data_IF_417853088339
#
_entry.id   IF_417853088339
#
_cell.length_a   1.000
_cell.length_b   1.000
_cell.length_c   1.000
_cell.angle_alpha   90.00
_cell.angle_beta   90.00
_cell.angle_gamma   90.00
#
_symmetry.space_group_name_H-M   'P 1'
#
loop_
_entity.id
_entity.type
_entity.pdbx_description
1 polymer ?
#
# COMPACT_ATOMS: atom_id res chain seq x y z
N UNK A 1 -8.62 13.02 1.12
CA UNK A 1 -10.16 13.37 0.90
C UNK A 1 -10.56 12.37 1.39
N UNK A 2 -12.01 12.03 2.06
CA UNK A 2 -12.52 11.04 2.67
C UNK A 2 -12.13 10.03 1.89
N UNK A 3 -12.83 8.47 2.46
CA UNK A 3 -12.17 7.65 1.66
C UNK A 3 -13.92 7.16 0.91
N UNK A 4 -14.89 7.48 0.88
CA UNK A 4 -16.18 7.54 0.05
C UNK A 4 -16.67 8.48 -0.79
N UNK A 5 -15.53 9.03 -1.66
CA UNK A 5 -15.84 10.10 -2.64
C UNK A 5 -15.36 9.48 -3.82
N UNK A 6 -14.94 8.23 -4.03
CA UNK A 6 -13.85 7.97 -5.08
C UNK A 6 -15.15 6.64 -5.52
N UNK A 7 -14.86 5.81 -6.81
CA UNK A 7 -15.50 4.68 -7.95
C UNK A 7 -14.82 3.38 -6.60
N UNK A 8 -15.59 2.19 -6.26
CA UNK A 8 -14.40 1.32 -5.68
C UNK A 8 -13.92 0.05 -6.87
N UNK A 9 -13.36 -0.81 -6.53
CA UNK A 9 -12.57 -1.60 -7.40
C UNK A 9 -13.67 -3.10 -7.41
N UNK A 10 -13.75 -3.80 -8.44
CA UNK A 10 -14.59 -4.77 -8.57
C UNK A 10 -14.75 -5.91 -7.16
N UNK A 11 -13.80 -6.08 -6.43
CA UNK A 11 -14.01 -6.31 -5.20
C UNK A 11 -15.21 -5.26 -3.79
N UNK A 12 -15.04 -4.39 -4.19
CA UNK A 12 -15.41 -3.16 -2.95
C UNK A 12 -15.07 -2.18 -2.61
N UNK A 13 -12.87 -2.66 -2.69
CA UNK A 13 -12.42 -1.98 -2.23
C UNK A 13 -11.84 -0.58 -2.49
N UNK A 14 -12.27 0.98 -1.80
CA UNK A 14 -12.32 2.01 -2.15
C UNK A 14 -10.42 2.38 -2.03
N UNK A 15 -10.71 3.35 -2.55
CA UNK A 15 -9.03 4.02 -2.96
C UNK A 15 -7.84 3.62 -3.26
N UNK A 16 -8.03 1.91 -4.21
CA UNK A 16 -6.83 1.70 -4.25
C UNK A 16 -5.80 2.10 -5.50
N UNK A 17 -6.34 3.20 -6.08
CA UNK A 17 -5.26 3.99 -6.71
C UNK A 17 -5.77 5.73 -5.97
N UNK A 18 -4.59 6.08 -5.70
CA UNK A 18 -4.41 7.52 -5.05
C UNK A 18 -5.19 7.33 -3.38
N UNK A 19 -5.03 8.43 -2.88
CA UNK A 19 -5.43 8.99 -1.20
C UNK A 19 -3.62 8.78 -0.25
N UNK A 20 -3.56 7.29 -0.07
CA UNK A 20 -2.32 7.58 0.64
C UNK A 20 -1.76 6.13 -0.50
N UNK A 21 -0.01 5.80 0.40
CA UNK A 21 0.58 4.91 -0.39
C UNK A 21 0.21 4.10 0.80
N UNK A 22 0.30 2.88 0.50
CA UNK A 22 -0.61 1.64 1.87
C UNK A 22 0.80 0.46 1.82
N UNK A 23 1.19 0.36 3.04
CA UNK A 23 1.83 -0.48 3.39
C UNK A 23 1.97 -2.09 3.22
N UNK A 24 2.73 -2.56 2.38
CA UNK A 24 2.49 -4.25 1.89
C UNK A 24 3.43 -4.99 2.82
N UNK A 25 2.74 -5.85 3.68
CA UNK A 25 3.87 -6.90 4.55
C UNK A 25 4.86 -7.66 3.87
N UNK A 26 4.53 -7.94 2.26
CA UNK A 26 6.35 -8.29 1.76
C UNK A 26 7.58 -7.13 1.18
N UNK A 27 8.75 -8.33 1.45
CA UNK A 27 9.73 -7.14 1.11
C UNK A 27 10.10 -6.78 -0.33
N UNK A 28 10.59 -5.82 -0.67
CA UNK A 28 10.75 -4.77 -1.99
C UNK A 28 11.95 -6.02 -2.94
N UNK A 29 12.78 -6.62 -2.28
CA UNK A 29 13.48 -7.80 -2.76
C UNK A 29 14.28 -8.52 -1.45
N UNK A 30 13.95 -9.97 -1.57
CA UNK A 30 12.94 -10.39 -2.55
C UNK A 30 11.50 -10.40 -1.93
N UNK A 31 10.95 -10.31 -3.36
CA UNK A 31 9.24 -10.08 -3.23
C UNK A 31 8.32 -10.91 -2.88
N UNK A 32 8.58 -12.64 -2.30
CA UNK A 32 8.09 -13.41 -1.73
C UNK A 32 7.73 -13.23 -0.58
N UNK A 33 8.91 -12.53 0.08
CA UNK A 33 8.91 -12.57 1.78
C UNK A 33 7.50 -11.68 2.29
N UNK A 34 6.75 -12.38 3.02
CA UNK A 34 5.50 -11.54 3.36
C UNK A 34 5.51 -12.09 5.12
N UNK A 35 7.04 -12.57 5.47
CA UNK A 35 7.00 -12.80 7.28
C UNK A 35 7.22 -11.44 8.19
N UNK A 36 6.73 -11.27 9.30
CA UNK A 36 7.11 -10.44 9.97
C UNK A 36 8.64 -10.28 10.48
N UNK A 37 9.19 -9.50 10.09
CA UNK A 37 10.69 -9.73 10.83
C UNK A 37 11.04 -8.41 10.75
N UNK A 38 12.41 -8.39 11.83
CA UNK A 38 13.54 -7.04 12.68
C UNK A 38 14.50 -6.93 10.99
N UNK A 39 14.07 -7.61 10.51
CA UNK A 39 15.78 -7.52 9.72
C UNK A 39 15.44 -5.87 9.30
N UNK A 40 14.71 -4.44 9.17
CA UNK A 40 14.73 -3.57 8.57
C UNK A 40 14.88 -3.61 7.12
N UNK A 41 14.83 -4.38 6.74
CA UNK A 41 14.46 -4.56 5.19
C UNK A 41 13.32 -3.46 3.99
N UNK A 42 13.84 -3.11 3.58
CA UNK A 42 12.70 -1.93 2.49
C UNK A 42 11.28 -2.79 2.17
N UNK A 43 10.14 -2.29 2.98
CA UNK A 43 9.23 -3.19 2.39
C UNK A 43 8.05 -2.46 1.45
N UNK A 44 7.51 -2.68 0.72
CA UNK A 44 6.70 -2.82 -0.85
C UNK A 44 5.26 -1.41 -0.35
N UNK A 45 5.21 -0.50 -0.91
CA UNK A 45 3.93 0.27 -0.91
C UNK A 45 2.99 0.35 -2.19
N UNK A 46 2.32 0.25 -1.85
CA UNK A 46 1.10 0.14 -3.29
C UNK A 46 0.44 1.64 -3.53
N UNK A 47 -0.61 1.79 -4.63
CA UNK A 47 -1.61 2.46 -4.58
C UNK A 47 -1.04 3.83 -4.84
N UNK A 48 -0.34 4.13 -4.82
CA UNK A 48 0.17 5.98 -4.86
C UNK A 48 -0.47 6.50 -3.81
N UNK A 49 0.15 8.38 -3.51
CA UNK A 49 -0.53 9.13 -2.86
C UNK A 49 -1.56 10.48 -2.77
N UNK A 50 -1.79 11.24 -2.68
CA UNK A 50 -2.31 12.41 -3.10
C UNK A 50 -0.93 13.69 -3.39
N UNK A 51 0.27 13.16 -3.39
CA UNK A 51 1.05 14.05 -3.75
C UNK A 51 1.84 13.66 -5.00
N UNK A 52 1.01 12.35 -5.58
CA UNK A 52 2.01 11.93 -6.80
C UNK A 52 1.10 11.88 -8.28
N UNK A 53 1.42 11.71 -9.27
CA UNK A 53 0.49 11.82 -10.53
C UNK A 53 -0.15 10.56 -10.65
N UNK A 54 -1.09 10.75 -11.49
CA UNK A 54 -1.76 9.71 -11.18
C UNK A 54 -1.48 8.18 -11.94
N UNK A 55 -0.39 8.25 -12.64
CA UNK A 55 0.18 7.29 -12.98
C UNK A 55 1.19 6.99 -11.95
N UNK A 56 1.46 7.60 -11.41
CA UNK A 56 1.95 6.38 -10.00
C UNK A 56 1.03 6.40 -9.33
N UNK A 57 -0.52 6.34 -9.25
CA UNK A 57 -1.74 5.54 -8.87
C UNK A 57 -1.99 4.43 -9.60
N UNK A 58 -1.32 3.91 -10.45
CA UNK A 58 -2.01 3.21 -11.10
C UNK A 58 -1.58 1.28 -10.63
N UNK A 59 -2.48 0.18 -11.13
CA UNK A 59 -2.34 -0.76 -10.49
C UNK A 59 -1.25 -2.01 -10.25
N UNK A 60 -0.41 -1.61 -11.30
CA UNK A 60 1.35 -2.41 -11.60
C UNK A 60 2.35 -1.80 -10.63
N UNK A 61 1.65 -0.64 -10.12
CA UNK A 61 3.04 0.76 -9.86
C UNK A 61 3.01 0.20 -7.87
N UNK A 62 4.53 0.06 -8.02
CA UNK A 62 4.88 -0.39 -6.41
C UNK A 62 5.83 0.98 -6.07
N UNK A 63 6.26 1.25 -4.96
CA UNK A 63 7.25 2.09 -4.44
C UNK A 63 7.47 0.95 -2.84
N UNK A 64 9.00 1.77 -1.98
CA UNK A 64 9.29 0.63 -1.41
C UNK A 64 10.01 2.01 -0.33
N UNK A 65 9.97 1.27 1.15
CA UNK A 65 10.23 2.48 2.07
C UNK A 65 10.74 1.62 3.04
N UNK A 66 11.84 2.42 4.19
CA UNK A 66 12.21 1.50 5.59
C UNK A 66 11.19 1.27 5.69
N UNK A 67 11.23 0.07 7.00
CA UNK A 67 10.14 0.12 8.23
C UNK A 67 9.65 1.27 8.61
N UNK A 68 10.64 2.22 9.52
CA UNK A 68 10.76 2.75 10.25
C UNK A 68 10.80 4.67 9.61
N UNK A 69 10.26 4.18 8.15
CA UNK A 69 9.82 5.96 7.17
C UNK A 69 7.51 5.81 7.72
N UNK A 70 7.64 6.62 8.33
CA UNK A 70 6.46 7.58 8.15
C UNK A 70 6.49 9.13 7.67
N UNK A 71 5.56 8.96 6.70
CA UNK A 71 5.37 10.25 5.39
C UNK A 71 3.87 10.17 5.81
N UNK A 72 3.02 11.92 5.64
CA UNK A 72 1.97 11.89 5.75
C UNK A 72 1.07 11.38 4.47
N UNK A 73 1.63 11.07 3.40
CA UNK A 73 1.57 10.42 2.44
C UNK A 73 1.41 9.02 2.27
N UNK A 74 1.44 8.42 3.58
CA UNK A 74 1.86 7.07 3.95
C UNK A 74 0.60 6.34 4.72
N UNK A 75 -0.21 5.22 4.35
CA UNK A 75 -1.49 4.87 5.39
C UNK A 75 -0.87 2.91 5.67
N UNK A 76 -2.20 2.42 5.80
CA UNK A 76 -2.53 1.27 6.10
C UNK A 76 -3.95 0.97 5.68
N UNK A 77 -4.08 -0.99 5.02
CA UNK A 77 -4.82 -0.92 5.07
C UNK A 77 -5.03 -2.61 5.62
N UNK A 78 -5.89 -2.98 6.90
CA UNK A 78 -5.78 -4.07 7.54
C UNK A 78 -6.66 -5.00 6.30
N UNK A 79 -6.04 -6.44 6.45
CA UNK A 79 -6.56 -7.27 5.91
C UNK A 79 -6.49 -8.80 6.81
N UNK A 80 -7.85 -9.64 6.88
CA UNK A 80 -7.89 -10.67 7.61
C UNK A 80 -8.16 -11.83 7.03
N UNK A 81 -7.57 -13.03 6.95
CA UNK A 81 -8.18 -14.15 6.50
C UNK A 81 -9.41 -14.58 7.13
N UNK A 82 -10.05 -15.22 6.02
CA UNK A 82 -11.71 -15.69 5.89
C UNK A 82 -11.32 -16.77 7.15
N UNK A 83 -12.68 -17.01 8.20
CA UNK A 83 -12.27 -18.04 8.98
C UNK A 83 -12.21 -19.13 8.44
N UNK A 84 -11.83 -20.34 8.83
CA UNK A 84 -11.72 -21.55 8.71
C UNK A 84 -13.53 -21.95 9.18
#
# INVERSE_FOLDING_TARGET
MPIRLKRAAICGALDMSGNLWEWCLNKHEPSEFTKVDDTGKYRVMRGGSFRHPQGVAACAVSSYGHPDFGDSGCGVRVVVAAPI
#
